data_IF_924371447494
#
_entry.id   IF_924371447494
#
_cell.length_a   1.000
_cell.length_b   1.000
_cell.length_c   1.000
_cell.angle_alpha   90.00
_cell.angle_beta   90.00
_cell.angle_gamma   90.00
#
_symmetry.space_group_name_H-M   'P 1'
#
loop_
_entity.id
_entity.type
_entity.pdbx_description
1 polymer ?
#
# COMPACT_ATOMS: atom_id res chain seq x y z
N UNK A 1 -3.85 -33.84 7.32
CA UNK A 1 -3.19 -32.20 7.93
C UNK A 1 -2.46 -31.46 7.07
N UNK A 2 -2.76 -30.31 6.44
CA UNK A 2 -2.04 -29.37 5.88
C UNK A 2 -0.92 -29.29 6.59
N UNK A 3 0.27 -29.09 6.04
CA UNK A 3 1.22 -28.77 6.45
C UNK A 3 1.32 -27.27 5.60
N UNK A 4 1.69 -26.43 6.22
CA UNK A 4 1.90 -25.03 6.07
C UNK A 4 2.12 -24.07 7.08
N UNK A 5 2.90 -23.14 6.74
CA UNK A 5 2.85 -21.78 7.63
C UNK A 5 1.84 -20.97 7.54
N UNK A 6 1.56 -20.50 8.92
CA UNK A 6 -0.45 -20.13 8.76
C UNK A 6 0.65 -18.42 8.94
N UNK A 7 0.43 -17.62 7.71
CA UNK A 7 0.74 -16.07 7.36
C UNK A 7 -0.55 -15.37 8.02
N UNK A 8 -0.73 -14.26 8.72
CA UNK A 8 -1.52 -13.35 8.90
C UNK A 8 -1.80 -12.78 7.32
N UNK A 9 -3.74 -12.40 7.63
CA UNK A 9 -3.78 -11.69 6.50
C UNK A 9 -3.34 -10.29 6.16
N UNK A 10 -3.54 -10.44 5.34
CA UNK A 10 -3.02 -8.91 4.22
C UNK A 10 -3.78 -8.07 4.78
N UNK A 11 -3.34 -6.78 5.06
CA UNK A 11 -4.17 -5.56 5.73
C UNK A 11 -4.97 -5.48 4.28
N UNK A 12 -6.19 -5.47 4.06
CA UNK A 12 -7.04 -4.75 2.91
C UNK A 12 -6.41 -3.80 2.45
N UNK A 13 -5.88 -2.64 2.75
CA UNK A 13 -5.34 -1.51 2.22
C UNK A 13 -4.61 -1.82 1.41
N UNK A 14 -3.45 -3.20 1.65
CA UNK A 14 -2.27 -2.92 0.87
C UNK A 14 -2.63 -3.15 -0.86
N UNK A 15 -4.51 -3.72 -0.95
CA UNK A 15 -4.89 -4.18 -2.29
C UNK A 15 -5.69 -2.97 -2.89
N UNK A 16 -5.87 -1.87 -2.21
CA UNK A 16 -6.73 -0.82 -2.96
C UNK A 16 -5.75 0.06 -3.84
N UNK A 17 -5.51 0.51 -4.67
CA UNK A 17 -5.39 1.51 -5.70
C UNK A 17 -5.80 2.77 -5.28
N UNK A 18 -4.89 3.40 -5.46
CA UNK A 18 -5.10 5.50 -5.38
C UNK A 18 -5.84 5.47 -6.25
N UNK A 19 -7.08 6.27 -6.60
CA UNK A 19 -7.75 7.14 -7.91
C UNK A 19 -6.56 8.20 -8.27
N UNK A 20 -6.38 8.19 -9.34
CA UNK A 20 -6.21 9.35 -9.64
C UNK A 20 -7.27 11.15 -9.62
N UNK A 21 -6.44 12.03 -9.67
CA UNK A 21 -7.29 13.16 -9.61
C UNK A 21 -8.09 13.11 -10.34
N UNK A 22 -9.34 13.39 -10.19
CA UNK A 22 -10.65 13.74 -11.38
C UNK A 22 -10.44 14.65 -12.32
N UNK A 23 -10.43 14.63 -13.65
CA UNK A 23 -9.91 16.05 -14.20
C UNK A 23 -11.69 16.17 -15.41
N UNK A 24 -11.61 17.46 -15.32
CA UNK A 24 -12.86 18.19 -15.94
C UNK A 24 -12.72 18.82 -17.11
N UNK A 25 -13.25 19.26 -18.28
CA UNK A 25 -12.88 20.29 -19.35
C UNK A 25 -12.95 21.81 -18.42
N UNK A 26 -12.13 22.90 -18.80
CA UNK A 26 -11.75 23.58 -18.25
C UNK A 26 -11.19 23.71 -16.78
N UNK A 27 -10.88 22.49 -16.08
CA UNK A 27 -10.15 22.70 -15.26
C UNK A 27 -8.48 22.97 -15.38
N UNK A 28 -8.20 23.61 -14.13
CA UNK A 28 -6.47 24.44 -14.19
C UNK A 28 -6.02 23.34 -13.67
N UNK A 29 -4.76 23.23 -14.85
CA UNK A 29 -3.61 22.32 -15.15
C UNK A 29 -3.15 21.93 -14.02
N UNK A 30 -2.26 22.99 -13.08
CA UNK A 30 -1.55 22.95 -11.62
C UNK A 30 -2.18 22.95 -11.00
N UNK A 31 -3.85 22.79 -10.71
CA UNK A 31 -4.49 22.27 -9.61
C UNK A 31 -4.47 21.12 -9.67
N UNK A 32 -5.13 20.52 -10.90
CA UNK A 32 -4.87 19.33 -10.82
C UNK A 32 -3.65 18.19 -10.74
N UNK A 33 -2.69 18.83 -11.33
CA UNK A 33 -1.31 18.44 -10.55
C UNK A 33 -0.90 18.62 -9.28
N UNK A 34 -1.54 19.63 -8.29
CA UNK A 34 -1.54 19.22 -7.01
C UNK A 34 -2.28 18.20 -6.54
N UNK A 35 -3.00 18.46 -6.72
CA UNK A 35 -4.21 17.32 -6.48
C UNK A 35 -3.73 15.57 -6.74
N UNK A 36 -3.28 15.58 -8.12
CA UNK A 36 -2.57 14.20 -8.14
C UNK A 36 -1.27 14.13 -7.47
N UNK A 37 -0.86 15.17 -6.88
CA UNK A 37 0.75 14.56 -6.00
C UNK A 37 0.43 14.69 -4.76
N UNK A 38 -1.19 14.85 -4.16
CA UNK A 38 -1.53 14.36 -2.60
C UNK A 38 -2.25 12.70 -3.06
N UNK A 39 -2.68 12.40 -4.24
CA UNK A 39 -3.11 11.11 -4.86
C UNK A 39 -1.98 10.08 -4.47
N UNK A 40 -0.84 10.66 -5.16
CA UNK A 40 0.53 9.91 -5.36
C UNK A 40 1.37 9.81 -3.68
N UNK A 41 1.17 10.88 -2.67
CA UNK A 41 1.54 10.99 -0.94
C UNK A 41 0.37 9.84 -0.07
N UNK A 42 -0.49 9.85 -0.97
CA UNK A 42 -1.16 8.80 0.27
C UNK A 42 -1.05 7.44 -0.91
N UNK A 43 -0.74 6.87 -1.95
CA UNK A 43 -0.28 5.89 -2.50
C UNK A 43 1.46 5.11 -1.82
N UNK A 44 2.13 6.11 -1.94
CA UNK A 44 3.22 5.86 -1.34
C UNK A 44 3.22 5.61 0.20
N UNK A 45 2.61 6.21 1.05
CA UNK A 45 2.18 6.35 2.35
C UNK A 45 2.09 4.55 2.97
N UNK A 46 0.49 4.15 1.54
CA UNK A 46 0.42 3.40 1.79
C UNK A 46 1.38 2.21 1.68
N UNK A 47 2.16 2.20 0.37
CA UNK A 47 3.12 1.18 0.02
C UNK A 47 4.16 0.94 1.18
N UNK A 48 4.08 2.02 1.88
CA UNK A 48 5.23 1.78 3.15
C UNK A 48 4.72 1.55 4.36
N UNK A 49 3.50 0.92 4.93
CA UNK A 49 2.51 0.29 5.85
C UNK A 49 2.52 -0.97 4.98
N UNK A 50 2.55 -1.24 3.98
CA UNK A 50 2.51 -2.70 3.66
C UNK A 50 3.85 -3.46 3.10
N UNK A 51 4.86 -2.74 2.95
CA UNK A 51 5.82 -3.04 3.28
C UNK A 51 6.74 -3.77 4.45
N UNK A 52 6.23 -2.48 5.65
CA UNK A 52 6.58 -2.84 6.93
C UNK A 52 5.65 -3.90 7.49
N UNK A 53 4.70 -4.22 7.19
CA UNK A 53 3.66 -5.74 7.43
C UNK A 53 4.53 -6.76 6.91
N UNK A 54 5.25 -6.56 5.61
CA UNK A 54 5.54 -7.81 5.25
C UNK A 54 7.19 -7.94 5.84
N UNK A 55 7.55 -7.03 6.24
CA UNK A 55 8.97 -7.40 7.15
C UNK A 55 8.73 -7.86 8.09
N UNK A 56 7.87 -7.31 9.28
CA UNK A 56 7.63 -7.84 10.52
C UNK A 56 6.69 -9.15 10.26
N UNK A 57 6.00 -9.62 8.79
CA UNK A 57 6.15 -10.92 8.87
C UNK A 57 7.23 -11.80 8.61
N UNK A 58 7.87 -11.36 7.99
CA UNK A 58 9.60 -12.04 7.83
C UNK A 58 10.23 -12.25 8.75
N UNK A 59 10.02 -11.34 9.70
CA UNK A 59 10.77 -11.07 11.09
C UNK A 59 10.19 -12.40 11.80
N UNK A 60 8.97 -12.60 12.11
CA UNK A 60 8.56 -13.45 12.79
C UNK A 60 8.39 -14.81 12.52
N UNK A 61 8.50 -14.90 11.45
CA UNK A 61 8.77 -16.39 10.60
C UNK A 61 10.14 -16.69 9.98
N UNK A 62 10.92 -15.57 10.16
CA UNK A 62 12.25 -15.82 9.48
C UNK A 62 13.70 -16.24 10.75
N UNK A 63 12.85 -15.60 12.00
CA UNK A 63 13.62 -16.36 12.74
C UNK A 63 13.48 -17.43 13.69
N UNK A 64 13.44 -18.25 13.32
CA UNK A 64 13.19 -19.68 13.50
C UNK A 64 14.49 -20.12 13.55
N UNK A 65 15.18 -20.61 15.57
CA UNK A 65 16.51 -21.41 15.29
C UNK A 65 15.72 -22.97 15.27
N UNK A 66 16.63 -23.65 14.59
CA UNK A 66 16.70 -24.89 14.74
C UNK A 66 16.53 -25.63 15.72
#
# INVERSE_FOLDING_TARGET
MAAGTNLPPLPDDCRKNEPHAGIRVGDELRSVLVKERGALDRANARNGRCADFYDDTRSSFGSQPK
#
